data_IF_597673478551
#
_entry.id   IF_597673478551
#
_cell.length_a   1.000
_cell.length_b   1.000
_cell.length_c   1.000
_cell.angle_alpha   90.00
_cell.angle_beta   90.00
_cell.angle_gamma   90.00
#
_symmetry.space_group_name_H-M   'P 1'
#
loop_
_entity.id
_entity.type
_entity.pdbx_description
1 polymer ?
#
# COMPACT_ATOMS: atom_id res chain seq x y z
N UNK A 1 -15.13 21.60 32.70
CA UNK A 1 -14.56 20.17 32.87
C UNK A 1 -14.42 19.82 31.53
N UNK A 2 -12.88 19.68 31.43
CA UNK A 2 -12.00 19.26 30.16
C UNK A 2 -12.66 17.69 29.18
N UNK A 3 -13.33 18.26 28.26
CA UNK A 3 -13.03 16.26 27.38
C UNK A 3 -12.15 16.42 26.57
N UNK A 4 -11.46 15.95 26.58
CA UNK A 4 -10.57 16.25 25.38
C UNK A 4 -10.95 15.16 24.36
N UNK A 5 -11.09 15.40 23.16
CA UNK A 5 -11.14 15.62 21.80
C UNK A 5 -10.15 14.95 21.74
N UNK A 6 -9.57 13.74 21.78
CA UNK A 6 -8.19 13.51 20.38
C UNK A 6 -8.70 12.73 19.60
N UNK A 7 -8.76 13.59 18.71
CA UNK A 7 -8.60 13.83 17.11
C UNK A 7 -8.17 12.53 16.41
N UNK A 8 -8.89 12.12 16.08
CA UNK A 8 -8.69 10.53 15.28
C UNK A 8 -8.90 11.64 13.86
N UNK A 9 -8.15 12.00 13.38
CA UNK A 9 -8.07 12.74 12.23
C UNK A 9 -6.85 12.15 11.46
N UNK A 10 -7.10 11.28 10.45
CA UNK A 10 -6.63 10.60 9.82
C UNK A 10 -7.08 9.96 8.72
N UNK A 11 -8.09 9.74 8.01
CA UNK A 11 -8.78 9.70 6.45
C UNK A 11 -9.92 10.64 6.21
N UNK A 12 -9.37 12.00 5.80
CA UNK A 12 -10.50 12.69 5.11
C UNK A 12 -10.22 12.49 3.65
N UNK A 13 -10.34 11.26 3.33
CA UNK A 13 -10.59 10.79 1.82
C UNK A 13 -11.39 11.79 0.77
N UNK A 14 -10.35 12.72 0.50
CA UNK A 14 -11.11 12.91 -1.56
C UNK A 14 -10.39 12.38 -2.37
N UNK A 15 -11.21 11.84 -2.69
CA UNK A 15 -10.80 11.10 -4.43
C UNK A 15 -9.91 11.83 -5.09
N UNK A 16 -8.57 12.07 -5.26
CA UNK A 16 -7.72 12.61 -5.99
C UNK A 16 -7.94 12.11 -7.42
N UNK A 17 -7.13 12.61 -8.51
CA UNK A 17 -6.39 11.76 -9.69
C UNK A 17 -5.54 10.82 -9.31
N UNK A 18 -5.23 10.39 -10.39
CA UNK A 18 -4.24 9.10 -10.23
C UNK A 18 -2.64 9.46 -9.42
N UNK A 19 -2.32 8.64 -8.43
CA UNK A 19 -1.20 9.05 -7.77
C UNK A 19 -0.10 8.83 -8.79
N UNK A 20 0.61 10.07 -9.26
CA UNK A 20 1.82 10.22 -10.09
C UNK A 20 2.94 10.06 -9.14
N UNK A 21 3.72 9.02 -9.62
CA UNK A 21 4.93 9.17 -8.34
C UNK A 21 6.34 10.03 -9.62
N UNK A 22 6.17 9.84 -10.90
CA UNK A 22 6.97 10.43 -11.62
C UNK A 22 6.59 10.71 -13.07
N UNK A 23 6.45 12.17 -13.29
CA UNK A 23 5.64 12.63 -14.40
C UNK A 23 7.24 12.91 -15.73
N UNK A 24 7.50 12.08 -16.73
CA UNK A 24 8.98 12.17 -17.11
C UNK A 24 8.15 12.68 -19.19
N UNK A 25 8.02 13.27 -19.18
CA UNK A 25 7.13 14.31 -19.82
C UNK A 25 8.63 14.60 -21.23
N UNK A 26 9.96 14.26 -20.83
CA UNK A 26 10.96 15.02 -21.12
C UNK A 26 12.26 14.16 -21.46
N UNK A 27 12.61 13.18 -20.68
CA UNK A 27 13.56 12.21 -19.92
C UNK A 27 13.88 10.74 -20.52
N UNK A 28 13.03 10.23 -21.36
CA UNK A 28 12.94 8.78 -22.24
C UNK A 28 12.53 7.64 -20.84
N UNK A 29 12.34 7.88 -19.44
CA UNK A 29 12.40 7.25 -18.88
C UNK A 29 10.47 7.05 -18.70
N UNK A 30 10.46 5.75 -18.46
CA UNK A 30 8.48 5.65 -18.03
C UNK A 30 8.40 6.31 -17.00
N UNK A 31 6.88 7.08 -17.24
CA UNK A 31 6.20 7.32 -16.30
C UNK A 31 5.88 6.90 -15.51
N UNK A 32 5.90 7.07 -13.82
CA UNK A 32 5.39 6.42 -12.82
C UNK A 32 4.12 6.57 -12.30
N UNK A 33 3.29 5.28 -11.94
CA UNK A 33 2.03 6.20 -11.25
C UNK A 33 1.80 4.69 -10.43
N UNK A 34 1.45 5.12 -8.81
CA UNK A 34 0.66 4.34 -7.90
C UNK A 34 -1.25 4.17 -7.93
N UNK A 35 -1.73 2.74 -7.54
CA UNK A 35 -3.00 3.15 -7.97
C UNK A 35 -3.22 4.05 -6.22
N UNK A 36 -2.97 4.29 -5.09
CA UNK A 36 -3.35 4.39 -3.72
C UNK A 36 -2.67 5.32 -3.73
N UNK A 37 -2.71 6.54 -2.83
CA UNK A 37 -2.46 7.23 -1.99
C UNK A 37 -3.21 7.93 -1.05
N UNK A 38 -2.12 7.75 0.15
CA UNK A 38 -3.04 7.79 1.44
C UNK A 38 -1.97 8.77 2.47
N UNK A 39 -2.74 9.81 2.73
CA UNK A 39 -2.11 10.59 3.90
C UNK A 39 -2.69 10.43 5.27
N UNK A 40 -1.06 10.70 5.82
CA UNK A 40 -1.07 9.50 7.25
C UNK A 40 -1.36 8.12 7.35
N UNK A 41 -0.88 7.54 6.57
CA UNK A 41 -0.77 6.22 6.24
C UNK A 41 0.05 5.51 7.71
N UNK A 42 1.64 6.15 7.18
CA UNK A 42 2.52 5.84 7.99
C UNK A 42 2.80 6.57 9.45
N UNK A 43 2.99 8.09 8.97
CA UNK A 43 4.13 8.92 9.65
C UNK A 43 2.65 10.11 9.48
N UNK A 44 2.64 10.76 10.51
CA UNK A 44 1.91 12.14 10.64
C UNK A 44 1.96 13.02 9.67
N UNK A 45 1.45 13.56 8.71
CA UNK A 45 1.45 14.21 7.73
C UNK A 45 2.43 13.98 6.60
N UNK A 46 2.37 12.87 6.62
CA UNK A 46 3.23 12.52 5.25
C UNK A 46 2.21 11.16 4.31
N UNK A 47 2.46 11.20 3.51
CA UNK A 47 1.65 10.56 1.92
C UNK A 47 2.74 9.07 2.30
N UNK A 48 1.89 8.15 1.80
CA UNK A 48 2.70 6.91 1.82
C UNK A 48 1.79 6.51 0.25
N UNK A 49 2.43 5.87 -0.92
CA UNK A 49 1.98 5.08 -1.99
C UNK A 49 1.92 3.72 -1.76
N UNK A 50 0.78 3.13 -3.09
CA UNK A 50 0.83 1.81 -3.41
C UNK A 50 0.55 1.28 -3.80
N UNK A 51 1.17 0.45 -4.93
CA UNK A 51 0.84 -0.08 -5.97
C UNK A 51 0.34 -1.37 -5.93
N UNK A 52 -1.03 -2.31 -6.42
CA UNK A 52 -1.34 -3.56 -6.19
C UNK A 52 -1.22 -4.07 -7.53
N UNK A 53 -0.54 -5.52 -7.21
CA UNK A 53 -0.27 -6.35 -7.80
C UNK A 53 -0.93 -7.84 -7.49
N UNK A 54 -1.44 -8.70 -8.70
CA UNK A 54 -2.05 -9.79 -8.62
C UNK A 54 -0.95 -10.42 -9.52
N UNK A 55 -0.85 -11.86 -8.61
CA UNK A 55 0.28 -12.98 -9.37
C UNK A 55 -0.64 -13.88 -9.53
N UNK A 56 -0.87 -14.31 -11.25
CA UNK A 56 -1.08 -16.23 -10.79
C UNK A 56 -0.27 -17.00 -10.63
N UNK A 57 0.02 -17.20 -8.91
CA UNK A 57 1.04 -18.59 -8.42
C UNK A 57 0.80 -20.16 -9.07
N UNK A 58 -0.53 -20.13 -9.77
CA UNK A 58 -0.45 -21.70 -10.88
C UNK A 58 -0.40 -21.83 -12.09
N UNK A 59 0.35 -20.31 -12.63
CA UNK A 59 0.92 -20.35 -14.08
C UNK A 59 2.28 -21.55 -13.88
N UNK A 60 1.95 -21.95 -15.29
CA UNK A 60 3.28 -23.53 -15.69
C UNK A 60 4.75 -23.05 -16.09
N UNK A 61 4.85 -21.24 -15.68
CA UNK A 61 6.10 -20.92 -16.14
C UNK A 61 6.72 -21.19 -14.29
N UNK A 62 6.02 -21.19 -13.21
CA UNK A 62 6.01 -21.03 -11.94
C UNK A 62 5.91 -22.42 -11.00
N UNK A 63 5.78 -23.21 -11.34
CA UNK A 63 5.37 -24.79 -11.44
C UNK A 63 6.61 -25.05 -9.61
N UNK A 64 7.83 -24.70 -10.15
CA UNK A 64 9.24 -25.11 -9.30
C UNK A 64 9.30 -23.78 -8.51
N UNK A 65 8.28 -22.78 -8.00
CA UNK A 65 8.66 -21.40 -7.35
C UNK A 65 7.77 -21.32 -6.28
N UNK A 66 7.76 -21.24 -4.86
CA UNK A 66 6.95 -21.60 -3.71
C UNK A 66 6.08 -20.26 -3.92
N UNK A 67 5.07 -19.98 -3.85
CA UNK A 67 4.03 -18.81 -3.56
C UNK A 67 4.40 -17.80 -2.87
N UNK A 68 4.98 -17.98 -1.54
CA UNK A 68 5.46 -16.84 -1.27
C UNK A 68 6.76 -16.16 -1.65
N UNK A 69 7.64 -16.77 -2.12
CA UNK A 69 8.73 -16.62 -2.61
C UNK A 69 8.47 -15.36 -4.06
N UNK A 70 7.55 -15.98 -4.68
CA UNK A 70 7.11 -15.37 -5.92
C UNK A 70 6.29 -13.27 -5.17
N UNK A 71 5.93 -13.74 -4.26
CA UNK A 71 5.01 -12.75 -3.44
C UNK A 71 6.42 -12.01 -3.41
N UNK A 72 7.38 -12.35 -2.63
CA UNK A 72 8.77 -11.46 -2.21
C UNK A 72 9.60 -10.97 -3.19
N UNK A 73 9.42 -11.70 -4.01
CA UNK A 73 10.13 -11.25 -5.56
C UNK A 73 9.32 -9.93 -6.17
N UNK A 74 8.18 -10.20 -6.56
CA UNK A 74 7.20 -9.03 -6.81
C UNK A 74 7.46 -7.92 -6.67
N UNK A 75 7.18 -8.14 -4.58
CA UNK A 75 7.57 -6.53 -3.62
C UNK A 75 8.83 -6.15 -3.42
N UNK A 76 10.04 -6.72 -3.84
CA UNK A 76 10.86 -6.01 -4.28
C UNK A 76 11.11 -5.50 -5.39
N UNK A 77 10.49 -6.15 -6.69
CA UNK A 77 10.68 -5.70 -8.44
C UNK A 77 10.01 -4.52 -8.52
N UNK A 78 8.88 -4.10 -7.21
CA UNK A 78 8.10 -3.19 -7.19
C UNK A 78 8.70 -2.15 -6.27
N UNK A 79 9.26 -2.67 -5.12
CA UNK A 79 10.43 -1.27 -4.49
C UNK A 79 11.43 -1.21 -5.26
N UNK A 80 12.15 -1.48 -5.93
CA UNK A 80 13.50 -1.72 -6.85
C UNK A 80 12.51 -0.59 -8.00
N UNK A 81 11.41 -0.49 -8.50
CA UNK A 81 11.06 0.78 -9.14
C UNK A 81 10.61 1.58 -9.35
N UNK A 82 9.86 1.59 -7.26
CA UNK A 82 9.05 3.01 -7.13
C UNK A 82 10.25 3.41 -6.20
N UNK A 83 10.95 3.34 -5.55
CA UNK A 83 11.08 3.34 -4.10
C UNK A 83 12.89 4.98 -4.12
N UNK A 84 12.88 4.99 -5.41
CA UNK A 84 14.21 6.25 -5.82
C UNK A 84 12.88 7.67 -5.89
N UNK A 85 11.85 7.30 -7.18
CA UNK A 85 11.06 8.06 -7.35
C UNK A 85 10.33 8.56 -6.28
N UNK A 86 9.78 7.63 -5.38
CA UNK A 86 8.92 8.22 -4.19
C UNK A 86 9.92 8.83 -2.82
N UNK A 87 11.12 8.75 -3.06
CA UNK A 87 12.16 9.23 -2.26
C UNK A 87 12.18 10.90 -2.29
N UNK A 88 12.21 10.88 -3.84
CA UNK A 88 12.85 12.50 -4.48
C UNK A 88 11.22 13.11 -4.36
N UNK A 89 10.10 12.84 -4.34
CA UNK A 89 8.69 13.38 -3.81
C UNK A 89 9.15 13.57 -2.05
N UNK A 90 9.35 12.42 -1.16
CA UNK A 90 9.39 12.53 -0.21
C UNK A 90 8.22 12.19 0.42
N UNK A 91 7.59 10.80 -0.19
CA UNK A 91 6.28 10.03 -0.12
C UNK A 91 7.15 8.54 0.36
N UNK A 92 6.40 8.10 1.10
CA UNK A 92 7.03 6.38 1.04
C UNK A 92 5.86 5.45 0.19
N UNK A 93 6.84 4.54 -0.23
CA UNK A 93 6.00 3.52 -1.33
C UNK A 93 6.18 2.22 -0.38
N UNK A 94 4.47 1.52 -0.62
CA UNK A 94 4.92 0.03 0.11
C UNK A 94 4.31 -0.83 -0.76
N UNK A 95 4.15 -1.50 -1.31
CA UNK A 95 4.16 -2.38 -2.45
C UNK A 95 3.12 -3.43 -2.24
N UNK A 96 1.70 -3.87 -2.65
CA UNK A 96 0.57 -4.57 -1.91
C UNK A 96 0.75 -5.72 -3.53
N UNK A 97 1.40 -7.06 -2.81
CA UNK A 97 1.64 -7.94 -3.96
C UNK A 97 0.59 -9.13 -3.62
N UNK A 98 -0.41 -9.75 -3.83
CA UNK A 98 -1.32 -10.81 -4.08
C UNK A 98 -1.52 -11.71 -5.05
N UNK A 99 -1.71 -13.43 -4.40
CA UNK A 99 -2.00 -13.78 -5.20
C UNK A 99 -3.61 -14.03 -5.91
N UNK A 100 -3.97 -14.52 -6.69
CA UNK A 100 -5.55 -14.27 -7.20
C UNK A 100 -6.30 -15.40 -7.11
N UNK A 101 -5.16 -16.50 -5.69
CA UNK A 101 -6.19 -16.93 -5.00
C UNK A 101 -5.83 -16.64 -3.36
N UNK A 102 -5.48 -15.65 -2.88
CA UNK A 102 -5.75 -14.78 -2.43
C UNK A 102 -4.75 -14.43 -1.08
N UNK A 103 -3.24 -15.18 -1.02
CA UNK A 103 -1.77 -15.16 -0.71
C UNK A 103 -1.75 -13.83 -0.70
N UNK A 104 -0.96 -13.38 0.53
CA UNK A 104 -0.56 -12.26 0.31
C UNK A 104 0.98 -12.00 0.66
N UNK A 105 1.43 -10.94 -0.09
CA UNK A 105 3.13 -10.66 0.34
C UNK A 105 3.14 -9.97 2.05
N UNK A 106 4.45 -10.69 2.43
CA UNK A 106 4.79 -9.89 3.90
C UNK A 106 4.20 -8.18 3.87
N UNK A 107 4.68 -7.44 3.17
CA UNK A 107 4.97 -6.31 3.03
C UNK A 107 4.08 -5.55 3.44
N UNK A 108 3.00 -6.39 2.44
CA UNK A 108 1.52 -5.57 2.13
C UNK A 108 0.30 -5.46 3.91
N UNK A 109 0.94 -6.68 4.76
CA UNK A 109 0.28 -7.22 5.75
C UNK A 109 -0.14 -5.85 6.40
N UNK A 110 1.43 -5.06 7.09
CA UNK A 110 0.91 -4.05 8.04
C UNK A 110 0.09 -3.06 7.61
N UNK A 111 -0.35 -2.37 6.47
CA UNK A 111 -0.96 -1.20 6.45
C UNK A 111 -2.82 -1.63 6.37
N UNK A 112 -2.87 -2.82 6.25
CA UNK A 112 -3.78 -3.66 6.41
C UNK A 112 -4.17 -3.85 7.95
N UNK A 113 -3.32 -4.25 8.51
CA UNK A 113 -3.70 -4.21 9.92
C UNK A 113 -4.09 -2.73 10.86
N UNK A 114 -3.29 -1.85 10.19
CA UNK A 114 -3.12 -0.61 10.84
C UNK A 114 -4.17 0.05 10.25
N UNK A 115 -5.25 -0.74 9.27
CA UNK A 115 -6.50 -0.07 8.15
C UNK A 115 -7.56 -0.60 9.51
N UNK A 116 -7.38 -1.95 9.87
CA UNK A 116 -8.43 -2.28 10.18
C UNK A 116 -8.65 -2.36 12.12
N UNK A 117 -7.54 -1.51 12.58
CA UNK A 117 -7.45 -1.06 13.41
C UNK A 117 -7.70 0.26 13.79
N UNK A 118 -7.76 1.60 12.47
CA UNK A 118 -8.75 2.68 12.63
C UNK A 118 -9.69 2.21 12.29
N UNK A 119 -10.55 1.43 11.55
CA UNK A 119 -11.89 1.12 11.30
C UNK A 119 -12.59 0.57 12.72
N UNK A 120 -11.79 -0.23 13.20
CA UNK A 120 -12.28 -0.56 14.64
C UNK A 120 -12.35 0.66 15.54
N UNK A 121 -11.49 1.31 15.75
CA UNK A 121 -11.88 2.86 16.50
C UNK A 121 -12.81 3.51 15.88
N UNK A 122 -12.86 3.49 14.87
CA UNK A 122 -13.92 4.45 13.82
C UNK A 122 -15.66 4.29 14.21
N UNK A 123 -15.50 2.62 14.16
CA UNK A 123 -16.86 1.79 14.55
C UNK A 123 -17.16 1.50 15.73
N UNK A 124 -16.32 1.89 16.66
CA UNK A 124 -16.61 1.39 17.92
C UNK A 124 -16.54 -0.07 17.91
N UNK A 125 -15.88 -0.91 17.54
CA UNK A 125 -16.24 -2.36 17.25
C UNK A 125 -14.57 -2.79 17.75
N UNK A 126 -14.88 -3.61 18.27
CA UNK A 126 -13.34 -5.04 18.29
C UNK A 126 -12.55 -5.06 16.95
N UNK A 127 -11.25 -5.00 16.78
CA UNK A 127 -10.45 -5.35 15.67
C UNK A 127 -11.36 -6.63 14.83
N UNK A 128 -11.54 -7.83 16.04
CA UNK A 128 -11.54 -9.28 15.70
C UNK A 128 -13.23 -8.84 14.68
N UNK A 129 -13.96 -8.08 14.87
CA UNK A 129 -15.28 -7.63 14.18
C UNK A 129 -14.89 -6.95 12.77
N UNK A 130 -14.20 -6.33 12.83
CA UNK A 130 -13.70 -5.62 11.53
C UNK A 130 -13.03 -5.96 10.51
N UNK A 131 -11.92 -7.37 10.88
CA UNK A 131 -11.22 -7.58 10.06
C UNK A 131 -11.57 -9.27 9.98
N UNK A 132 -12.00 -10.05 10.26
CA UNK A 132 -12.83 -11.25 10.24
C UNK A 132 -13.99 -11.40 9.44
#
# INVERSE_FOLDING_TARGET
MKSEILYASGFNGHVTQEPIVTDSLDSGDSSLFADIAIHGAWERQATAMFHVHFLDTDAKSYLHHPPQSMLATAEREQKRKYSAACADRHVSFTPQCFSVDGLMGIEGKPILDRLGDFLAVKWGRSYSIVIH
#
